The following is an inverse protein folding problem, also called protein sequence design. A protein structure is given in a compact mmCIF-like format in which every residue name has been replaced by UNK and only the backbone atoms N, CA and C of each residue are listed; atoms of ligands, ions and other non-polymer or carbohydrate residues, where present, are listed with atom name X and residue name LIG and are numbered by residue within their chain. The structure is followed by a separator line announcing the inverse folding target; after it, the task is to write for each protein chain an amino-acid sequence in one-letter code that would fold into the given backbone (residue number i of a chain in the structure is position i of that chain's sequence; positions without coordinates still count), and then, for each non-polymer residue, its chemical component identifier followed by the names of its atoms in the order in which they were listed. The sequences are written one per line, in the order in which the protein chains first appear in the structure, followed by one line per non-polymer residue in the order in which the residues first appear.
data_IF_018165173744
#
_entry.id   IF_018165173744
#
_cell.length_a   1.000
_cell.length_b   1.000
_cell.length_c   1.000
_cell.angle_alpha   90.00
_cell.angle_beta   90.00
_cell.angle_gamma   90.00
#
_symmetry.space_group_name_H-M   'P 1'
#
loop_
_entity.id
_entity.type
_entity.pdbx_description
1 polymer ?
#
# COMPACT_ATOMS: atom_id res chain seq x y z
N UNK A 1 -14.24 1.36 -1.65
CA UNK A 1 -13.80 0.46 -2.92
C UNK A 1 -14.06 -0.63 -2.41
N UNK A 2 -13.01 -0.48 -1.00
CA UNK A 2 -13.00 -1.85 -0.17
C UNK A 2 -14.04 -2.59 0.42
N UNK A 3 -14.96 -1.63 1.02
CA UNK A 3 -16.28 -2.53 1.40
C UNK A 3 -17.04 -3.21 0.39
N UNK A 4 -17.00 -2.39 -1.05
CA UNK A 4 -18.06 -2.84 -1.91
C UNK A 4 -17.63 -3.92 -2.25
N UNK A 5 -16.18 -4.20 -2.45
CA UNK A 5 -15.41 -5.71 -2.62
C UNK A 5 -15.57 -6.66 -1.65
N UNK A 6 -16.05 -6.40 -0.43
CA UNK A 6 -16.29 -7.26 0.62
C UNK A 6 -17.65 -7.52 0.38
N UNK A 7 -18.67 -6.92 0.02
CA UNK A 7 -19.69 -6.81 0.10
C UNK A 7 -20.48 -7.94 -1.02
N UNK A 8 -19.48 -7.62 -1.98
CA UNK A 8 -20.06 -8.50 -3.52
C UNK A 8 -19.73 -9.46 -3.52
N UNK A 9 -17.87 -9.87 -2.93
CA UNK A 9 -17.30 -11.18 -2.94
C UNK A 9 -16.12 -11.46 -1.33
N UNK A 10 -17.55 -11.74 -0.55
CA UNK A 10 -16.67 -11.89 0.44
C UNK A 10 -15.66 -13.17 0.61
N UNK A 11 -15.61 -13.70 -0.27
CA UNK A 11 -13.95 -14.64 -0.02
C UNK A 11 -12.39 -13.95 -0.31
N UNK A 12 -12.66 -13.17 -0.94
CA UNK A 12 -11.64 -11.72 -1.04
C UNK A 12 -11.32 -10.94 0.33
N UNK A 13 -12.28 -10.96 1.54
CA UNK A 13 -12.31 -9.96 2.73
C UNK A 13 -10.70 -10.25 3.21
N UNK A 14 -10.13 -11.49 3.26
CA UNK A 14 -8.72 -11.55 3.81
C UNK A 14 -7.83 -10.72 3.08
N UNK A 15 -7.96 -10.69 1.92
CA UNK A 15 -6.90 -9.66 0.89
C UNK A 15 -7.35 -8.18 1.02
N UNK A 16 -8.42 -7.50 1.23
CA UNK A 16 -9.06 -6.26 1.80
C UNK A 16 -8.55 -6.36 3.19
N UNK A 17 -8.35 -7.00 4.01
CA UNK A 17 -7.89 -6.86 5.26
C UNK A 17 -6.37 -6.45 5.25
N UNK A 18 -5.79 -7.11 4.21
CA UNK A 18 -4.19 -7.08 4.44
C UNK A 18 -3.85 -5.88 3.79
N UNK A 19 -4.96 -5.18 2.47
CA UNK A 19 -4.37 -3.96 1.78
C UNK A 19 -4.47 -3.16 3.02
N UNK A 20 -5.96 -3.04 3.87
CA UNK A 20 -6.05 -2.01 4.78
C UNK A 20 -5.27 -2.14 5.94
N UNK A 21 -4.53 -2.91 6.50
CA UNK A 21 -3.38 -3.55 7.51
C UNK A 21 -2.13 -2.45 7.13
N UNK A 22 -1.97 -3.07 5.52
CA UNK A 22 -1.01 -2.18 4.71
C UNK A 22 -1.23 -0.50 4.65
N UNK A 23 -2.00 -0.37 4.43
CA UNK A 23 -2.39 1.41 4.44
C UNK A 23 -2.00 1.94 6.00
N UNK A 24 -2.55 0.93 7.21
CA UNK A 24 -1.64 1.86 8.51
C UNK A 24 -0.74 1.55 8.76
N UNK A 25 -0.02 0.55 8.53
CA UNK A 25 1.56 0.49 8.30
C UNK A 25 2.20 1.65 7.59
N UNK A 26 1.66 2.00 6.14
CA UNK A 26 2.57 3.23 5.86
C UNK A 26 2.09 4.34 6.56
N UNK A 27 0.91 4.54 6.85
CA UNK A 27 0.92 5.74 7.48
C UNK A 27 2.04 6.24 9.03
N UNK A 28 1.99 4.98 9.49
CA UNK A 28 2.80 4.52 10.64
C UNK A 28 4.64 5.03 10.04
N UNK A 29 4.59 4.34 9.21
CA UNK A 29 6.37 4.61 8.44
C UNK A 29 6.32 5.98 7.98
N UNK A 30 5.50 6.13 7.61
CA UNK A 30 5.45 7.85 7.17
C UNK A 30 5.70 8.95 8.84
N UNK A 31 4.75 8.53 9.43
CA UNK A 31 4.46 9.51 10.69
C UNK A 31 6.33 9.29 11.18
N UNK A 32 6.97 8.14 11.08
CA UNK A 32 7.89 7.95 11.86
C UNK A 32 9.44 8.55 10.59
N UNK A 33 8.99 8.41 9.74
CA UNK A 33 10.41 9.20 8.88
C UNK A 33 9.92 11.14 8.73
N UNK A 34 8.92 11.44 8.78
CA UNK A 34 8.24 12.83 8.99
C UNK A 34 9.56 13.79 9.55
N UNK A 35 9.62 13.54 10.85
CA UNK A 35 10.93 14.31 11.53
C UNK A 35 11.97 13.81 10.82
N UNK A 36 12.54 12.75 10.18
CA UNK A 36 13.63 12.55 9.88
C UNK A 36 13.95 13.24 8.64
N UNK A 37 12.78 13.56 7.66
CA UNK A 37 12.90 14.21 6.72
C UNK A 37 12.94 15.65 6.85
N UNK A 38 12.44 16.05 7.80
CA UNK A 38 12.47 17.56 8.09
C UNK A 38 13.95 18.28 8.18
N UNK A 39 14.52 16.83 8.96
CA UNK A 39 15.88 16.93 9.12
C UNK A 39 17.13 17.02 8.53
N UNK A 40 17.06 16.53 7.22
CA UNK A 40 17.56 15.89 6.31
C UNK A 40 18.99 16.90 5.87
N UNK A 41 18.91 17.79 5.45
CA UNK A 41 20.03 19.14 5.46
C UNK A 41 21.09 19.05 6.49
N UNK A 42 20.46 18.95 7.95
CA UNK A 42 21.41 18.92 9.25
C UNK A 42 22.00 17.68 9.32
N UNK A 43 21.53 16.51 8.55
CA UNK A 43 21.78 15.31 8.87
C UNK A 43 23.63 14.85 8.31
N UNK A 44 23.80 14.29 9.07
CA UNK A 44 26.23 14.01 8.49
C UNK A 44 25.34 12.62 7.13
N UNK A 45 26.13 12.12 6.13
CA UNK A 45 26.16 11.66 5.32
C UNK A 45 25.46 10.05 5.42
N UNK A 46 26.05 9.33 6.23
CA UNK A 46 25.65 8.53 6.93
C UNK A 46 23.86 8.31 6.91
N UNK A 47 23.60 9.20 7.77
CA UNK A 47 22.28 8.74 8.43
C UNK A 47 21.40 9.57 7.12
N UNK A 48 22.09 10.13 6.07
CA UNK A 48 21.57 10.73 4.88
C UNK A 48 20.92 10.19 4.07
N UNK A 49 22.12 8.86 4.31
CA UNK A 49 21.80 7.92 2.97
C UNK A 49 21.05 7.32 3.61
N UNK A 50 20.98 6.78 4.97
CA UNK A 50 20.11 5.23 5.66
C UNK A 50 18.71 5.90 5.43
N UNK A 51 18.61 7.42 5.78
CA UNK A 51 16.67 8.02 5.44
C UNK A 51 16.40 8.09 4.31
N UNK A 52 17.50 8.46 2.89
CA UNK A 52 16.98 7.96 1.76
C UNK A 52 16.85 6.63 1.44
N UNK A 53 17.25 5.47 1.81
CA UNK A 53 17.16 4.25 1.75
C UNK A 53 15.83 3.69 2.27
N UNK A 54 15.66 4.40 3.42
CA UNK A 54 13.77 4.19 3.94
C UNK A 54 13.09 4.53 2.88
N UNK A 55 13.45 6.08 2.35
CA UNK A 55 11.90 6.45 1.65
C UNK A 55 12.21 5.54 0.78
N UNK A 56 13.33 4.77 -0.22
CA UNK A 56 13.20 4.02 -1.55
C UNK A 56 12.25 2.53 -1.14
N UNK A 57 12.57 2.19 0.24
CA UNK A 57 11.91 1.02 0.45
C UNK A 57 10.53 1.20 0.74
N UNK A 58 10.05 2.50 1.45
CA UNK A 58 8.32 2.87 1.48
C UNK A 58 8.38 3.07 0.02
N UNK A 59 8.33 3.35 -0.99
CA UNK A 59 8.07 3.35 -2.44
C UNK A 59 8.09 2.25 -3.20
N UNK A 60 8.32 1.33 -2.73
CA UNK A 60 8.96 0.32 -3.31
C UNK A 60 7.43 -0.64 -3.01
N UNK A 61 7.18 -0.48 -1.40
CA UNK A 61 6.54 -0.91 -1.08
C UNK A 61 5.02 -0.40 -1.39
N UNK A 62 4.94 0.76 -1.56
CA UNK A 62 3.76 1.44 -1.84
C UNK A 62 3.24 0.79 -3.14
N UNK A 63 4.28 1.10 -4.58
CA UNK A 63 3.84 0.55 -5.92
C UNK A 63 3.50 -1.09 -5.28
N UNK A 64 4.12 -1.53 -4.89
CA UNK A 64 3.63 -3.26 -4.44
C UNK A 64 2.18 -3.55 -4.18
N UNK A 65 1.61 -2.59 -3.43
CA UNK A 65 0.46 -2.40 -2.62
C UNK A 65 -0.23 -2.24 -3.69
N UNK A 66 -0.03 -1.12 -4.78
CA UNK A 66 -0.43 -0.51 -5.86
C UNK A 66 -0.97 -1.60 -6.84
N UNK A 67 -0.06 -2.40 -7.01
CA UNK A 67 -0.42 -3.34 -7.88
C UNK A 67 -1.38 -4.87 -6.87
N UNK A 68 -1.08 -4.92 -5.69
CA UNK A 68 -2.24 -5.97 -5.27
C UNK A 68 -3.49 -5.62 -5.38
N UNK A 69 -3.66 -3.90 -5.39
CA UNK A 69 -4.82 -3.19 -5.05
C UNK A 69 -5.73 -3.81 -6.38
N UNK A 70 -4.57 -2.95 -7.72
CA UNK A 70 -5.04 -3.16 -9.12
C UNK A 70 -5.91 -4.42 -9.03
N UNK A 71 -5.23 -5.75 -9.18
CA UNK A 71 -5.69 -7.30 -8.91
C UNK A 71 -6.87 -7.40 -8.20
N UNK A 72 -7.15 -7.11 -7.46
CA UNK A 72 -8.08 -6.93 -6.52
C UNK A 72 -9.37 -6.57 -6.91
N UNK A 73 -8.90 -5.44 -7.58
CA UNK A 73 -10.03 -4.59 -8.51
C UNK A 73 -10.88 -5.70 -9.63
N UNK A 74 -9.40 -5.78 -10.29
CA UNK A 74 -9.71 -6.55 -11.90
C UNK A 74 -10.53 -7.65 -11.16
N UNK A 75 -10.28 -8.39 -9.86
CA UNK A 75 -10.46 -9.72 -10.15
C UNK A 75 -12.12 -9.68 -9.39
N UNK A 76 -12.26 -8.41 -9.08
CA UNK A 76 -13.67 -8.03 -8.68
C UNK A 76 -14.50 -7.74 -9.64
N UNK A 77 -13.83 -6.88 -10.70
CA UNK A 77 -14.93 -6.58 -11.58
C UNK A 77 -15.05 -7.37 -12.85
N UNK A 78 -14.03 -8.17 -13.15
CA UNK A 78 -13.81 -9.52 -14.29
C UNK A 78 -15.30 -10.78 -14.14
N UNK A 79 -15.34 -10.61 -12.27
CA UNK A 79 -15.82 -11.98 -12.03
C UNK A 79 -17.75 -11.38 -12.66
N UNK A 80 -18.16 -10.31 -12.45
CA UNK A 80 -19.45 -9.68 -13.36
C UNK A 80 -19.41 -10.08 -14.68
N UNK A 81 -18.68 -10.44 -16.11
CA UNK A 81 -18.73 -10.59 -17.01
C UNK A 81 -18.59 -12.41 -17.19
N UNK A 82 -19.83 -13.30 -16.35
CA UNK A 82 -19.71 -14.44 -16.47
C UNK A 82 -20.76 -14.96 -17.08
N UNK A 83 -21.75 -14.47 -17.77
CA UNK A 83 -23.30 -14.86 -18.16
C UNK A 83 -23.27 -14.36 -19.64
N UNK A 84 -23.69 -15.38 -20.02
CA UNK A 84 -24.40 -16.22 -20.87
C UNK A 84 -23.95 -15.91 -22.86
N UNK A 85 -23.08 -16.40 -23.50
CA UNK A 85 -22.85 -16.27 -24.76
C UNK A 85 -22.47 -17.70 -25.16
#
# INVERSE_FOLDING_TARGET
YMNVVRDQKPHLEHRVKKLERQHAQFRGYLDELQPEVAALTALPEDQFEYVCSRIVDLLDRVDQHDLEEIELLQETLLCDEGGEG
#
